data_IF_030790255695
#
_entry.id   IF_030790255695
#
_cell.length_a   1.000
_cell.length_b   1.000
_cell.length_c   1.000
_cell.angle_alpha   90.00
_cell.angle_beta   90.00
_cell.angle_gamma   90.00
#
_symmetry.space_group_name_H-M   'P 1'
#
loop_
_entity.id
_entity.type
_entity.pdbx_description
1 polymer ?
#
# COMPACT_ATOMS: atom_id res chain seq x y z
N UNK A 1 32.36 2.00 -77.02
CA UNK A 1 31.45 1.07 -77.43
C UNK A 1 31.86 -0.12 -76.59
N UNK A 2 30.53 -0.29 -76.18
CA UNK A 2 29.88 -1.52 -75.80
C UNK A 2 30.48 -2.34 -74.74
N UNK A 3 29.95 -2.57 -73.19
CA UNK A 3 29.61 -3.55 -73.31
C UNK A 3 30.68 -4.87 -72.16
N UNK A 4 30.48 -4.94 -71.24
CA UNK A 4 31.02 -6.31 -70.23
C UNK A 4 30.09 -7.09 -69.48
N UNK A 5 29.84 -7.94 -69.86
CA UNK A 5 29.30 -9.43 -69.07
C UNK A 5 29.79 -10.47 -69.31
N UNK A 6 30.24 -11.89 -68.73
CA UNK A 6 29.84 -12.20 -67.73
C UNK A 6 30.65 -13.32 -67.29
N UNK A 7 30.98 -13.59 -65.71
CA UNK A 7 31.06 -15.11 -65.35
C UNK A 7 32.42 -15.85 -65.29
N UNK A 8 32.74 -15.81 -63.98
CA UNK A 8 33.63 -16.90 -62.97
C UNK A 8 34.21 -18.25 -63.68
N UNK A 9 35.38 -18.53 -63.37
CA UNK A 9 35.16 -19.44 -61.75
C UNK A 9 36.72 -19.89 -61.52
N UNK A 10 36.83 -20.41 -60.19
CA UNK A 10 37.81 -20.85 -59.39
C UNK A 10 38.90 -20.69 -58.99
N UNK A 11 39.53 -20.56 -57.69
CA UNK A 11 40.67 -21.43 -57.21
C UNK A 11 40.48 -21.75 -55.55
N UNK A 12 40.82 -22.77 -55.18
CA UNK A 12 40.85 -23.04 -54.01
C UNK A 12 42.13 -23.13 -53.48
N UNK A 13 41.93 -22.70 -51.57
CA UNK A 13 42.83 -23.67 -50.72
C UNK A 13 44.04 -22.78 -50.56
N UNK A 14 44.35 -23.13 -49.10
CA UNK A 14 44.97 -23.34 -48.19
C UNK A 14 44.93 -23.47 -46.62
N UNK A 15 45.13 -24.75 -45.67
CA UNK A 15 44.44 -24.27 -44.58
C UNK A 15 45.41 -23.65 -43.40
N UNK A 16 45.06 -23.17 -42.19
CA UNK A 16 45.15 -23.40 -40.79
C UNK A 16 44.11 -23.68 -39.56
N UNK A 17 44.22 -24.23 -38.96
CA UNK A 17 43.24 -24.54 -38.10
C UNK A 17 42.68 -23.97 -37.10
N UNK A 18 41.61 -23.64 -37.02
CA UNK A 18 40.65 -23.11 -35.77
C UNK A 18 39.85 -23.97 -35.22
N UNK A 19 39.93 -25.35 -33.81
CA UNK A 19 38.54 -25.78 -33.66
C UNK A 19 37.59 -25.17 -32.75
N UNK A 20 36.49 -25.63 -33.30
CA UNK A 20 35.03 -24.82 -33.17
C UNK A 20 34.89 -25.38 -31.94
N UNK A 21 35.09 -24.36 -30.87
CA UNK A 21 34.58 -24.35 -29.54
C UNK A 21 32.53 -24.59 -29.35
N UNK A 22 32.17 -25.66 -28.88
CA UNK A 22 30.52 -25.51 -28.21
C UNK A 22 30.64 -24.87 -27.71
N UNK A 23 29.46 -23.87 -27.75
CA UNK A 23 28.89 -23.00 -26.52
C UNK A 23 28.74 -23.61 -24.86
N UNK A 24 29.67 -22.67 -24.47
CA UNK A 24 30.04 -22.71 -23.12
C UNK A 24 28.44 -22.70 -22.77
N UNK A 25 27.93 -23.83 -21.91
CA UNK A 25 26.80 -23.56 -21.01
C UNK A 25 26.89 -22.73 -20.19
N UNK A 26 25.94 -21.66 -19.65
CA UNK A 26 25.89 -20.65 -18.50
C UNK A 26 26.28 -21.28 -17.14
N UNK A 27 27.11 -20.77 -16.87
CA UNK A 27 27.93 -21.02 -15.00
C UNK A 27 26.46 -21.31 -14.33
N UNK A 28 25.87 -22.77 -13.88
CA UNK A 28 25.38 -22.90 -12.79
C UNK A 28 25.29 -21.25 -11.55
N UNK A 29 24.33 -20.77 -11.56
CA UNK A 29 23.78 -19.46 -11.11
C UNK A 29 23.79 -20.14 -9.58
N UNK A 30 24.91 -19.12 -8.44
CA UNK A 30 24.50 -20.21 -6.97
C UNK A 30 23.43 -19.91 -6.76
N UNK A 31 22.96 -20.92 -6.13
CA UNK A 31 21.81 -22.08 -5.68
C UNK A 31 21.54 -20.71 -4.68
N UNK A 32 20.82 -20.00 -4.85
CA UNK A 32 20.23 -18.71 -3.77
C UNK A 32 18.91 -19.69 -2.84
N UNK A 33 19.59 -20.18 -1.71
CA UNK A 33 18.52 -20.72 -0.82
C UNK A 33 17.99 -19.40 -0.63
N UNK A 34 16.56 -19.70 -0.53
CA UNK A 34 15.28 -18.46 -0.06
C UNK A 34 15.79 -18.47 1.26
N UNK A 35 16.14 -16.87 1.62
CA UNK A 35 16.24 -16.45 2.98
C UNK A 35 15.37 -16.24 3.91
N UNK A 36 14.16 -17.21 2.98
CA UNK A 36 12.92 -16.80 3.89
C UNK A 36 12.42 -18.41 4.37
N UNK A 37 12.79 -19.21 3.70
CA UNK A 37 12.10 -20.64 3.80
C UNK A 37 12.74 -21.04 5.71
N UNK A 38 13.12 -20.63 6.37
CA UNK A 38 13.60 -20.19 7.74
C UNK A 38 12.93 -19.62 8.78
N UNK A 39 12.12 -18.42 7.54
CA UNK A 39 11.32 -17.27 8.55
C UNK A 39 11.13 -17.75 9.77
N UNK A 40 10.55 -16.98 10.81
CA UNK A 40 9.70 -17.22 11.93
C UNK A 40 9.35 -16.07 12.77
N UNK A 41 8.04 -16.12 13.17
CA UNK A 41 7.80 -15.09 14.25
C UNK A 41 8.61 -14.64 15.30
N UNK A 42 9.64 -13.36 15.25
CA UNK A 42 10.15 -13.15 16.22
C UNK A 42 9.61 -12.22 17.60
N UNK A 43 8.70 -11.62 17.40
CA UNK A 43 7.78 -11.32 18.52
C UNK A 43 6.29 -11.07 17.92
N UNK A 44 5.09 -10.90 18.36
CA UNK A 44 3.83 -10.75 17.95
C UNK A 44 3.16 -9.82 19.02
N UNK A 45 2.60 -8.94 18.47
CA UNK A 45 1.91 -7.65 20.47
C UNK A 45 0.18 -7.57 19.60
N UNK A 46 -0.60 -8.56 20.44
CA UNK A 46 -1.97 -8.19 20.45
C UNK A 46 -2.35 -6.57 21.13
N UNK A 47 -2.94 -5.66 20.03
CA UNK A 47 -3.83 -4.82 20.38
C UNK A 47 -5.22 -5.17 21.54
N UNK A 48 -5.07 -5.09 22.52
CA UNK A 48 -6.90 -5.39 23.12
C UNK A 48 -7.27 -4.40 23.39
N UNK A 49 -8.58 -4.34 23.80
CA UNK A 49 -9.40 -3.40 24.24
C UNK A 49 -10.30 -4.01 24.10
N UNK A 50 -11.96 -2.80 25.03
CA UNK A 50 -13.16 -3.64 24.91
C UNK A 50 -14.06 -3.29 24.07
N UNK A 51 -13.49 -2.98 22.76
CA UNK A 51 -14.18 -2.75 21.78
C UNK A 51 -13.36 -2.96 20.34
N UNK A 52 -12.52 -4.16 20.53
CA UNK A 52 -11.86 -4.30 19.01
C UNK A 52 -10.85 -3.95 18.72
N UNK A 53 -9.57 -3.48 19.06
CA UNK A 53 -8.56 -2.46 18.53
C UNK A 53 -7.94 -2.75 16.75
N UNK A 54 -8.03 -1.80 16.07
CA UNK A 54 -7.81 -2.31 14.59
C UNK A 54 -6.44 -1.77 14.52
N UNK A 55 -5.38 -2.56 14.21
CA UNK A 55 -4.14 -2.11 13.57
C UNK A 55 -4.33 -2.09 12.10
N UNK A 56 -4.25 -0.88 11.29
CA UNK A 56 -4.73 -0.35 9.75
C UNK A 56 -3.41 -0.38 9.33
N UNK A 57 -1.89 -0.13 9.34
CA UNK A 57 -0.88 0.47 8.54
C UNK A 57 0.37 0.11 9.46
N UNK A 58 1.33 -0.55 9.10
CA UNK A 58 2.75 -0.32 9.80
C UNK A 58 3.74 0.13 8.70
N UNK A 59 4.71 0.50 9.23
CA UNK A 59 6.19 0.75 8.42
C UNK A 59 7.38 0.31 8.83
N UNK A 60 8.64 0.54 9.10
CA UNK A 60 9.82 0.43 9.42
C UNK A 60 10.61 1.72 8.99
N UNK A 61 11.18 2.13 10.55
CA UNK A 61 11.98 3.22 10.63
C UNK A 61 13.41 3.01 11.60
N UNK A 62 14.33 2.48 10.81
CA UNK A 62 15.46 2.19 11.87
C UNK A 62 15.38 1.06 12.04
N UNK A 63 14.99 -0.12 11.43
CA UNK A 63 14.78 -1.43 12.08
C UNK A 63 13.56 -1.10 13.23
N UNK A 64 13.56 -0.13 13.72
CA UNK A 64 12.03 -0.19 14.22
C UNK A 64 10.73 -0.40 13.73
N UNK A 65 9.30 -1.18 14.41
CA UNK A 65 8.15 -1.13 13.69
C UNK A 65 7.74 0.19 13.83
N UNK A 66 7.13 0.77 13.22
CA UNK A 66 5.80 1.44 13.60
C UNK A 66 4.73 1.16 13.41
N UNK A 67 3.47 1.02 13.75
CA UNK A 67 1.85 0.43 13.83
C UNK A 67 1.10 1.85 14.03
N UNK A 68 0.15 2.22 13.03
CA UNK A 68 -1.29 2.91 13.71
C UNK A 68 -2.50 2.56 13.12
N UNK A 69 -3.33 2.72 14.40
CA UNK A 69 -4.87 2.33 13.99
C UNK A 69 -5.84 3.19 14.62
N UNK A 70 -6.57 2.01 15.08
CA UNK A 70 -7.77 3.12 16.10
C UNK A 70 -8.62 1.94 17.12
N UNK A 71 -8.61 2.24 17.97
CA UNK A 71 -9.32 1.60 19.31
C UNK A 71 -10.48 2.44 19.84
N UNK A 72 -11.32 2.14 21.00
CA UNK A 72 -12.31 2.70 21.57
C UNK A 72 -12.20 2.28 23.18
N UNK A 73 -12.00 3.68 23.77
CA UNK A 73 -12.08 3.68 25.41
C UNK A 73 -10.89 3.68 26.02
N UNK A 74 -10.37 2.70 25.72
CA UNK A 74 -8.92 1.88 25.68
C UNK A 74 -8.26 0.80 25.55
N UNK A 75 -7.09 1.11 24.82
CA UNK A 75 -6.30 0.06 23.83
C UNK A 75 -5.11 -0.33 24.83
N UNK A 76 -4.67 -1.66 24.99
CA UNK A 76 -3.25 -2.11 25.24
C UNK A 76 -2.45 -2.62 24.29
N UNK A 77 -1.26 -2.14 24.55
CA UNK A 77 -0.14 -3.21 23.56
C UNK A 77 1.03 -2.99 24.33
N UNK A 78 1.46 -4.25 24.27
CA UNK A 78 2.89 -4.54 24.55
C UNK A 78 3.36 -4.04 26.06
N UNK A 79 1.60 -3.94 26.91
CA UNK A 79 2.09 -3.65 28.32
C UNK A 79 1.49 -2.02 29.00
N UNK A 80 1.50 -1.18 27.57
CA UNK A 80 1.52 -0.01 27.38
C UNK A 80 -0.38 -0.11 27.60
N UNK A 81 -0.65 0.99 28.39
CA UNK A 81 -2.06 1.37 27.76
C UNK A 81 -2.04 2.56 27.56
N UNK A 82 -3.44 2.91 26.69
CA UNK A 82 -3.96 4.30 25.69
C UNK A 82 -5.41 4.34 26.15
N UNK A 83 -5.64 5.67 26.47
CA UNK A 83 -6.99 6.26 26.63
C UNK A 83 -7.19 6.94 25.67
N UNK A 84 -8.93 6.59 25.65
CA UNK A 84 -9.68 7.33 24.47
C UNK A 84 -10.23 8.10 25.36
N UNK A 85 -10.70 9.29 24.35
CA UNK A 85 -11.55 10.52 24.87
C UNK A 85 -13.16 9.69 25.19
N UNK A 86 -13.46 10.09 26.47
CA UNK A 86 -14.24 9.65 27.22
C UNK A 86 -15.96 9.85 26.81
N UNK A 87 -16.14 10.80 25.64
CA UNK A 87 -17.46 10.95 24.59
C UNK A 87 -16.86 10.70 23.28
N UNK A 88 -15.73 10.03 23.48
CA UNK A 88 -15.05 9.94 21.83
C UNK A 88 -15.62 7.98 21.60
N UNK A 89 -15.83 7.95 20.23
CA UNK A 89 -16.48 6.70 20.17
C UNK A 89 -15.00 5.76 19.41
N UNK A 90 -14.08 5.83 18.10
CA UNK A 90 -12.81 5.52 17.78
C UNK A 90 -12.03 6.48 18.43
N UNK A 91 -10.89 6.01 18.89
CA UNK A 91 -9.49 7.20 18.81
C UNK A 91 -8.51 6.61 18.49
N UNK A 92 -7.76 7.39 17.93
CA UNK A 92 -6.60 7.01 16.87
C UNK A 92 -5.26 6.93 17.96
N UNK A 93 -4.50 5.65 17.46
CA UNK A 93 -3.34 5.23 17.78
C UNK A 93 -2.12 4.91 16.98
N UNK A 94 -0.68 5.37 17.76
CA UNK A 94 0.51 5.55 17.05
C UNK A 94 1.29 3.93 18.56
N UNK A 95 1.71 3.19 18.04
CA UNK A 95 2.85 2.50 18.41
C UNK A 95 4.48 2.23 17.80
N UNK A 96 5.51 2.55 18.12
CA UNK A 96 6.79 2.30 18.09
C UNK A 96 7.16 1.44 18.50
N UNK A 97 7.58 -0.07 18.17
CA UNK A 97 8.13 -1.42 18.57
C UNK A 97 9.71 -1.08 18.25
N UNK A 98 10.44 -1.86 19.01
CA UNK A 98 12.07 -1.73 18.94
C UNK A 98 12.19 -2.98 17.95
N UNK A 99 13.18 -3.29 17.38
CA UNK A 99 13.42 -4.62 16.45
C UNK A 99 13.15 -5.91 17.49
N UNK A 100 13.22 -6.04 18.73
CA UNK A 100 13.16 -7.03 19.69
C UNK A 100 11.48 -6.83 20.21
N UNK A 101 11.10 -5.62 19.55
CA UNK A 101 9.89 -5.97 20.07
C UNK A 101 9.29 -5.03 21.67
N UNK A 102 9.83 -4.02 22.17
CA UNK A 102 10.36 -3.82 23.11
C UNK A 102 9.52 -2.01 22.64
N UNK A 103 8.69 -1.37 23.45
CA UNK A 103 7.61 -0.29 23.43
C UNK A 103 8.92 0.92 23.37
N UNK A 104 8.88 1.57 22.90
CA UNK A 104 9.60 2.65 22.50
C UNK A 104 8.23 4.00 22.70
N UNK A 105 7.99 4.21 22.80
CA UNK A 105 6.65 5.15 22.68
C UNK A 105 5.12 4.30 22.05
N UNK A 106 4.12 4.40 22.77
CA UNK A 106 2.58 4.77 22.43
C UNK A 106 2.09 5.65 22.65
N UNK A 107 1.13 6.18 21.81
CA UNK A 107 0.68 7.75 21.90
C UNK A 107 -1.19 7.48 20.97
N UNK A 108 -2.00 8.09 21.72
CA UNK A 108 -3.09 8.27 21.63
C UNK A 108 -4.01 9.77 21.24
N UNK A 109 -4.02 9.89 19.76
CA UNK A 109 -4.72 10.54 19.75
C UNK A 109 -5.95 10.75 19.50
N UNK A 110 -7.12 11.94 20.49
CA UNK A 110 -8.44 11.63 20.54
C UNK A 110 -9.34 13.11 21.02
N UNK A 111 -10.28 12.83 20.56
CA UNK A 111 -11.00 13.83 20.43
C UNK A 111 -12.74 13.35 20.50
N UNK A 112 -13.77 14.12 20.49
CA UNK A 112 -15.45 14.07 20.24
C UNK A 112 -15.26 13.33 19.21
N UNK A 113 -15.89 12.14 18.78
CA UNK A 113 -16.76 11.64 17.69
C UNK A 113 -15.58 10.29 17.25
N UNK A 114 -14.95 10.57 16.12
CA UNK A 114 -14.50 8.99 15.07
C UNK A 114 -13.23 9.77 14.91
N UNK A 115 -12.02 9.23 15.51
CA UNK A 115 -10.93 9.67 15.29
C UNK A 115 -10.16 8.03 14.72
N UNK A 116 -9.66 8.09 13.62
CA UNK A 116 -8.85 7.05 13.12
C UNK A 116 -7.31 7.31 12.36
N UNK A 117 -6.01 6.83 12.80
CA UNK A 117 -5.04 6.42 11.79
C UNK A 117 -5.30 5.57 10.84
N UNK A 118 -5.30 5.66 9.66
CA UNK A 118 -4.93 4.56 8.22
C UNK A 118 -3.52 4.43 7.63
N UNK A 119 -2.90 5.66 7.66
CA UNK A 119 -2.01 5.44 7.03
C UNK A 119 -0.90 5.95 7.94
N UNK A 120 0.38 5.29 7.82
CA UNK A 120 1.34 5.68 8.64
C UNK A 120 2.53 5.32 6.79
N UNK A 121 4.07 6.55 7.04
CA UNK A 121 4.84 6.20 6.31
C UNK A 121 6.46 6.84 6.74
N UNK A 122 7.29 6.72 6.44
CA UNK A 122 8.72 6.93 6.91
C UNK A 122 9.85 7.17 5.63
N UNK A 123 9.69 8.71 6.03
CA UNK A 123 11.06 9.35 5.04
C UNK A 123 12.46 8.69 5.10
N UNK A 124 13.13 9.10 4.32
CA UNK A 124 14.57 8.67 4.38
C UNK A 124 15.53 9.25 5.16
N UNK A 125 14.75 10.07 6.24
CA UNK A 125 15.64 11.03 7.12
C UNK A 125 15.11 10.44 8.31
N UNK A 126 13.95 9.93 8.80
CA UNK A 126 13.34 8.90 9.51
C UNK A 126 12.24 9.97 9.85
N UNK A 127 12.27 10.74 9.31
CA UNK A 127 10.19 11.53 9.63
C UNK A 127 8.97 10.62 9.58
N UNK A 128 8.74 10.92 10.20
CA UNK A 128 7.25 9.71 10.70
C UNK A 128 5.90 10.48 10.02
N UNK A 129 5.14 10.38 9.12
CA UNK A 129 3.71 10.88 8.93
C UNK A 129 2.72 9.99 8.53
N UNK A 130 1.34 10.24 9.18
CA UNK A 130 0.37 9.69 9.91
C UNK A 130 -0.71 10.19 9.17
N UNK A 131 -1.46 9.33 8.54
CA UNK A 131 -2.76 10.20 7.73
C UNK A 131 -4.01 9.16 8.17
N UNK A 132 -5.21 10.40 8.27
CA UNK A 132 -6.52 9.02 8.44
C UNK A 132 -7.64 10.21 8.37
N UNK A 133 -8.67 10.17 9.45
CA UNK A 133 -9.81 10.94 9.49
C UNK A 133 -10.03 10.99 10.88
N UNK A 134 -11.04 12.20 10.94
CA UNK A 134 -11.65 12.30 11.77
C UNK A 134 -12.58 13.73 11.80
N UNK A 135 -14.02 13.81 12.96
CA UNK A 135 -15.94 14.23 12.15
C UNK A 135 -15.81 15.17 13.38
N UNK A 136 -15.11 15.37 14.19
CA UNK A 136 -15.58 16.76 14.89
C UNK A 136 -14.13 17.29 15.35
N UNK A 137 -14.03 16.88 16.33
CA UNK A 137 -12.31 17.70 16.41
C UNK A 137 -11.09 16.66 16.93
N UNK A 138 -9.85 16.73 16.46
CA UNK A 138 -9.06 16.06 17.33
C UNK A 138 -7.73 16.77 17.72
N UNK A 139 -7.63 16.61 19.23
CA UNK A 139 -6.25 16.87 20.21
C UNK A 139 -5.16 16.42 20.03
N UNK A 140 -4.37 17.07 19.34
CA UNK A 140 -2.53 16.66 19.01
C UNK A 140 -1.73 17.12 20.36
N UNK A 141 -2.68 17.55 21.28
CA UNK A 141 -1.63 18.45 22.70
C UNK A 141 -2.30 19.47 23.22
N UNK A 142 -1.04 20.38 22.48
CA UNK A 142 -1.85 21.78 22.56
C UNK A 142 -2.43 22.63 21.62
N UNK A 143 -2.87 21.46 20.65
CA UNK A 143 -3.23 21.71 19.07
C UNK A 143 -4.73 21.49 19.19
N UNK A 144 -5.54 21.73 18.59
CA UNK A 144 -7.07 21.26 18.40
C UNK A 144 -7.34 21.10 16.81
N UNK A 145 -7.43 19.79 15.71
CA UNK A 145 -8.17 20.17 14.57
C UNK A 145 -9.45 20.05 14.65
N UNK A 146 -10.30 20.75 13.82
CA UNK A 146 -11.29 20.57 13.94
C UNK A 146 -12.24 20.47 12.43
N UNK A 147 -13.05 19.84 12.02
CA UNK A 147 -13.64 19.08 11.41
C UNK A 147 -14.51 20.30 10.53
N UNK A 148 -15.22 20.35 9.46
CA UNK A 148 -16.16 21.28 8.89
C UNK A 148 -17.52 21.02 9.16
N UNK A 149 -18.29 20.90 8.43
CA UNK A 149 -19.66 20.37 8.68
C UNK A 149 -19.78 18.89 8.69
N UNK A 150 -18.51 18.25 7.70
CA UNK A 150 -18.50 16.57 8.15
C UNK A 150 -17.41 16.28 8.54
N UNK A 151 -17.06 14.62 8.12
CA UNK A 151 -15.92 14.25 8.60
C UNK A 151 -14.39 14.97 7.55
N UNK A 152 -13.15 14.49 8.24
CA UNK A 152 -12.10 15.71 7.77
C UNK A 152 -10.76 14.38 7.47
N UNK A 153 -10.07 14.59 6.46
CA UNK A 153 -8.91 13.91 6.84
C UNK A 153 -7.59 14.69 7.28
N UNK A 154 -6.78 13.85 7.99
CA UNK A 154 -5.95 14.67 8.48
C UNK A 154 -4.14 14.01 7.60
N UNK A 155 -3.52 14.87 7.69
CA UNK A 155 -2.35 14.24 7.58
C UNK A 155 -1.52 15.31 8.69
N UNK A 156 -0.51 14.59 9.34
CA UNK A 156 -0.07 14.85 10.34
C UNK A 156 1.82 14.55 10.45
N UNK A 157 2.65 15.37 10.58
CA UNK A 157 4.36 14.92 10.64
C UNK A 157 4.43 14.84 12.58
N UNK A 158 5.01 13.45 12.87
CA UNK A 158 5.55 13.42 14.20
C UNK A 158 7.13 13.72 14.30
N UNK A 159 7.43 13.73 15.54
CA UNK A 159 8.84 13.64 15.94
C UNK A 159 9.18 12.03 16.15
N UNK A 160 10.36 11.34 16.44
CA UNK A 160 10.90 10.06 16.65
C UNK A 160 10.43 9.88 17.90
N UNK A 161 10.01 10.74 18.93
CA UNK A 161 9.25 10.10 20.29
C UNK A 161 7.27 10.42 19.86
N UNK A 162 7.08 10.37 18.72
CA UNK A 162 5.69 10.25 18.34
C UNK A 162 4.89 11.51 18.76
N UNK A 163 5.70 12.96 18.96
CA UNK A 163 4.43 14.11 19.50
C UNK A 163 4.54 14.83 17.84
N UNK A 164 2.99 14.97 17.67
CA UNK A 164 2.80 16.24 16.49
C UNK A 164 3.52 16.96 16.27
N UNK A 165 4.18 17.39 15.53
CA UNK A 165 4.66 18.73 14.71
C UNK A 165 3.85 19.67 14.26
N UNK A 166 3.33 19.27 13.14
CA UNK A 166 2.49 19.70 12.45
C UNK A 166 1.56 18.94 11.57
N UNK A 167 0.42 19.92 11.66
CA UNK A 167 -0.55 18.81 10.32
C UNK A 167 -1.60 19.87 9.63
N UNK A 168 -1.94 18.70 8.41
CA UNK A 168 -2.78 19.48 7.68
C UNK A 168 -4.37 18.66 7.91
N UNK A 169 -5.22 20.01 7.62
CA UNK A 169 -6.63 19.02 7.29
C UNK A 169 -7.36 19.26 5.95
N UNK A 170 -7.60 18.29 5.65
CA UNK A 170 -8.73 17.96 4.58
C UNK A 170 -10.06 17.82 4.63
N UNK A 171 -10.91 19.07 4.23
CA UNK A 171 -12.22 18.95 5.26
C UNK A 171 -13.21 19.97 4.07
N UNK A 172 -14.62 19.68 4.22
CA UNK A 172 -15.84 20.50 3.55
C UNK A 172 -16.64 20.22 4.16
N UNK A 173 -17.72 20.51 3.39
CA UNK A 173 -19.37 20.55 3.93
C UNK A 173 -19.96 18.73 4.24
N UNK A 174 -19.25 18.35 3.50
CA UNK A 174 -19.20 16.73 3.23
C UNK A 174 -18.01 15.49 3.79
N UNK A 175 -17.78 14.91 3.24
CA UNK A 175 -16.81 13.60 3.88
C UNK A 175 -15.78 13.62 3.28
N UNK A 176 -14.26 13.79 4.03
CA UNK A 176 -13.12 13.63 3.21
C UNK A 176 -12.64 12.92 4.14
N UNK A 177 -11.53 12.20 3.59
CA UNK A 177 -10.87 11.53 4.31
C UNK A 177 -9.50 10.96 3.62
N UNK A 178 -8.55 11.21 4.54
CA UNK A 178 -6.87 10.51 3.69
C UNK A 178 -6.75 8.78 4.40
N UNK A 179 -6.34 7.89 3.39
CA UNK A 179 -6.26 6.41 3.84
C UNK A 179 -4.92 6.07 3.45
N UNK A 180 -3.67 6.48 2.62
CA UNK A 180 -2.71 5.80 2.56
C UNK A 180 -1.76 7.19 2.18
N UNK A 181 -0.30 7.32 2.87
CA UNK A 181 0.62 8.16 2.41
C UNK A 181 1.98 7.45 1.94
N UNK A 182 2.80 8.19 1.41
CA UNK A 182 4.54 7.61 1.09
C UNK A 182 5.06 8.74 1.31
N UNK A 183 6.38 8.74 1.67
CA UNK A 183 7.61 10.22 1.84
C UNK A 183 8.69 9.78 1.39
N UNK A 184 9.24 11.07 0.84
CA UNK A 184 10.40 10.80 0.47
C UNK A 184 11.74 12.08 1.46
N UNK A 185 12.42 12.43 0.79
CA UNK A 185 13.36 14.17 1.53
C UNK A 185 12.47 15.06 1.11
N UNK A 186 11.63 15.26 0.30
CA UNK A 186 10.81 16.48 -0.36
C UNK A 186 9.67 16.42 0.64
N UNK A 187 9.36 15.64 1.31
CA UNK A 187 8.01 15.61 2.31
C UNK A 187 6.97 14.08 1.86
N UNK A 188 5.99 14.73 1.86
CA UNK A 188 5.04 13.47 1.65
C UNK A 188 3.92 13.24 0.55
N UNK A 189 2.95 12.72 0.29
CA UNK A 189 2.33 12.58 -0.76
C UNK A 189 0.69 11.47 0.17
N UNK A 190 0.47 12.46 0.29
CA UNK A 190 -1.36 11.59 1.14
C UNK A 190 -2.33 11.31 -0.11
N UNK A 191 -3.03 10.07 -0.11
CA UNK A 191 -4.20 9.67 -1.14
C UNK A 191 -5.53 9.70 -0.04
N UNK A 192 -6.66 9.37 -0.72
CA UNK A 192 -7.92 9.29 -0.20
C UNK A 192 -9.16 9.75 -1.62
N UNK A 193 -10.11 10.14 -0.47
CA UNK A 193 -11.37 10.67 -1.24
C UNK A 193 -12.15 11.61 -0.55
N UNK A 194 -12.94 12.00 -0.74
CA UNK A 194 -14.49 13.39 -0.70
C UNK A 194 -15.26 12.90 -1.56
N UNK A 195 -16.43 13.84 -1.09
CA UNK A 195 -18.00 14.00 -1.51
C UNK A 195 -18.57 15.33 -1.76
N UNK A 196 -17.78 16.34 -1.23
CA UNK A 196 -18.78 17.59 -1.35
C UNK A 196 -17.15 18.51 -1.60
N UNK A 197 -17.07 19.45 -1.95
CA UNK A 197 -16.10 20.49 -2.12
C UNK A 197 -15.24 20.73 -0.69
N UNK A 198 -14.10 20.71 -0.99
CA UNK A 198 -13.09 20.56 0.15
C UNK A 198 -11.83 21.75 -0.12
N UNK A 199 -11.44 22.15 1.38
CA UNK A 199 -9.81 22.41 1.33
C UNK A 199 -8.93 22.45 2.20
N UNK A 200 -8.01 22.50 1.73
CA UNK A 200 -6.31 21.52 2.37
C UNK A 200 -6.19 23.01 3.19
N UNK A 201 -5.83 23.02 4.85
CA UNK A 201 -5.44 24.01 5.66
C UNK A 201 -4.42 23.68 6.22
N UNK A 202 -3.47 23.98 6.69
CA UNK A 202 -2.24 23.55 7.43
C UNK A 202 -1.70 24.35 8.86
N UNK A 203 -1.60 23.63 9.45
CA UNK A 203 -1.08 24.45 10.86
C UNK A 203 0.47 24.00 10.73
N UNK A 204 1.52 24.90 9.54
CA UNK A 204 2.62 24.71 9.68
C UNK A 204 3.38 25.64 10.68
N UNK A 205 4.88 25.32 10.62
CA UNK A 205 5.60 25.25 12.30
C UNK A 205 5.26 27.29 12.23
N UNK A 206 5.12 27.39 13.38
CA UNK A 206 4.59 28.68 14.60
C UNK A 206 5.00 29.44 14.04
N UNK A 207 6.01 30.19 12.95
CA UNK A 207 6.47 31.24 11.95
C UNK A 207 5.55 31.37 10.54
N UNK A 208 5.04 30.55 10.37
CA UNK A 208 4.00 29.63 8.67
C UNK A 208 3.05 30.62 9.24
N UNK A 209 2.09 31.39 8.15
CA UNK A 209 0.62 32.03 7.83
C UNK A 209 0.10 30.11 8.02
N UNK A 210 -0.60 30.23 8.45
CA UNK A 210 -2.08 29.01 8.20
C UNK A 210 -2.25 29.63 6.40
N UNK A 211 -1.93 28.76 5.68
CA UNK A 211 -2.45 28.59 4.06
C UNK A 211 -3.44 27.54 3.88
N UNK A 212 -4.93 28.12 3.40
CA UNK A 212 -5.70 27.45 3.35
C UNK A 212 -5.89 27.37 1.52
N UNK A 213 -5.74 26.35 0.64
CA UNK A 213 -5.98 26.10 -0.68
C UNK A 213 -7.22 26.79 -0.85
N UNK A 214 -7.21 27.22 -2.52
CA UNK A 214 -8.81 27.59 -2.62
C UNK A 214 -9.44 26.35 -2.44
N UNK A 215 -10.99 26.45 -2.57
CA UNK A 215 -11.68 24.94 -2.79
C UNK A 215 -11.39 24.37 -3.75
N UNK A 216 -11.71 23.13 -3.78
CA UNK A 216 -11.62 21.73 -4.93
C UNK A 216 -13.11 21.32 -4.64
N UNK A 217 -13.88 21.46 -5.91
CA UNK A 217 -15.04 20.56 -6.12
C UNK A 217 -15.08 19.70 -6.84
N UNK A 218 -16.10 18.57 -6.36
CA UNK A 218 -15.86 17.28 -6.92
C UNK A 218 -16.58 17.26 -8.67
N UNK A 219 -16.26 16.39 -8.76
CA UNK A 219 -16.75 16.26 -10.38
C UNK A 219 -17.72 15.27 -10.56
N UNK A 220 -18.41 14.96 -9.58
CA UNK A 220 -19.86 13.36 -9.43
C UNK A 220 -20.27 13.66 -7.80
N UNK A 221 -20.08 12.24 -7.71
CA UNK A 221 -20.46 11.58 -6.66
C UNK A 221 -19.50 11.68 -5.28
N UNK A 222 -18.19 11.57 -5.95
CA UNK A 222 -17.27 10.87 -4.69
C UNK A 222 -16.14 11.11 -6.11
N UNK A 223 -15.13 11.86 -5.38
CA UNK A 223 -13.64 11.82 -6.10
C UNK A 223 -12.38 11.91 -5.29
N UNK A 224 -11.56 11.29 -5.96
CA UNK A 224 -10.13 11.02 -5.47
C UNK A 224 -9.27 12.29 -4.60
N UNK A 225 -9.00 11.93 -4.13
CA UNK A 225 -7.59 13.37 -3.54
C UNK A 225 -6.11 13.16 -3.91
N UNK A 226 -5.19 13.35 -4.27
CA UNK A 226 -3.80 13.10 -3.26
C UNK A 226 -3.05 14.52 -3.08
N UNK A 227 -2.50 14.67 -1.96
CA UNK A 227 -2.27 16.06 -1.51
C UNK A 227 -0.73 15.98 -1.10
N UNK A 228 0.35 16.68 -1.73
CA UNK A 228 1.64 16.51 -1.59
C UNK A 228 2.08 17.86 -0.69
N UNK A 229 2.48 17.46 0.69
CA UNK A 229 3.32 18.30 1.20
C UNK A 229 4.52 18.83 1.29
N UNK A 230 5.61 20.10 1.95
CA UNK A 230 6.59 19.57 2.15
C UNK A 230 6.69 19.52 3.56
N UNK A 231 8.67 19.10 3.78
CA UNK A 231 8.90 18.65 5.55
C UNK A 231 8.39 19.57 6.60
N UNK A 232 8.13 20.72 6.53
CA UNK A 232 7.89 21.78 7.47
C UNK A 232 5.85 21.89 7.35
N UNK A 233 5.47 20.86 6.38
CA UNK A 233 3.96 21.25 5.81
C UNK A 233 3.45 21.82 5.48
N UNK A 234 4.37 22.50 4.02
CA UNK A 234 3.67 23.66 3.21
C UNK A 234 2.71 22.55 2.08
N UNK A 235 1.63 22.89 1.81
CA UNK A 235 1.16 22.78 0.55
C UNK A 235 1.94 22.26 -0.92
N UNK A 236 2.51 21.45 -1.15
CA UNK A 236 3.40 21.57 -2.90
C UNK A 236 2.24 21.31 -4.07
N UNK A 237 1.45 20.60 -4.09
CA UNK A 237 0.59 20.68 -4.78
C UNK A 237 -0.64 19.29 -4.55
N UNK A 238 -2.19 19.78 -5.25
CA UNK A 238 -3.07 19.02 -4.85
C UNK A 238 -3.49 18.24 -6.29
N UNK A 239 -3.71 16.90 -6.41
CA UNK A 239 -4.06 16.56 -7.73
C UNK A 239 -5.27 15.47 -7.68
N UNK A 240 -6.65 15.67 -8.07
CA UNK A 240 -7.74 14.86 -8.12
C UNK A 240 -7.93 13.90 -9.03
N UNK A 241 -8.52 12.99 -8.70
CA UNK A 241 -9.28 11.89 -9.80
C UNK A 241 -10.65 12.04 -9.30
N UNK A 242 -11.46 12.70 -10.87
CA UNK A 242 -12.66 12.43 -10.50
C UNK A 242 -13.65 12.45 -12.01
N UNK A 243 -15.30 12.54 -11.60
CA UNK A 243 -15.81 11.81 -13.13
C UNK A 243 -17.35 12.02 -12.38
N UNK A 244 -18.41 11.64 -13.68
CA UNK A 244 -19.55 11.10 -12.91
C UNK A 244 -19.94 10.02 -12.22
N UNK A 245 -19.12 9.20 -11.80
CA UNK A 245 -19.08 8.21 -11.07
C UNK A 245 -18.25 8.34 -9.68
N UNK A 246 -18.51 7.25 -8.57
CA UNK A 246 -17.39 7.30 -7.40
C UNK A 246 -16.37 6.86 -7.65
N UNK A 247 -15.20 7.59 -7.37
CA UNK A 247 -14.28 7.80 -7.69
C UNK A 247 -12.93 7.89 -6.20
N UNK A 248 -11.93 7.08 -6.12
CA UNK A 248 -11.04 7.50 -4.86
C UNK A 248 -9.60 6.78 -5.24
N UNK A 249 -8.89 7.44 -4.37
CA UNK A 249 -7.65 6.87 -4.73
C UNK A 249 -7.39 6.61 -3.20
N UNK A 250 -6.42 5.19 -3.24
CA UNK A 250 -6.24 4.13 -2.03
C UNK A 250 -5.24 3.72 -1.57
N UNK A 251 -4.36 3.95 -2.54
CA UNK A 251 -2.49 3.27 -2.39
C UNK A 251 -2.00 4.36 -2.95
N UNK A 252 -0.67 5.21 -2.77
CA UNK A 252 0.40 5.79 -2.80
C UNK A 252 1.71 4.80 -2.75
N UNK A 253 2.51 5.51 -3.48
CA UNK A 253 4.37 5.12 -3.09
C UNK A 253 5.01 6.60 -3.62
N UNK A 254 6.05 6.42 -3.56
CA UNK A 254 7.24 7.47 -4.02
C UNK A 254 8.09 6.94 -4.46
N UNK A 255 8.66 7.16 -5.81
CA UNK A 255 9.93 6.42 -6.62
C UNK A 255 10.43 7.87 -7.71
N UNK A 256 11.72 7.93 -7.35
CA UNK A 256 12.79 9.15 -7.36
C UNK A 256 12.06 10.58 -7.60
N UNK A 257 11.53 11.05 -6.38
CA UNK A 257 10.94 11.89 -6.35
C UNK A 257 9.18 11.84 -6.85
N UNK A 258 8.94 11.32 -7.85
CA UNK A 258 7.45 11.06 -8.58
C UNK A 258 6.74 10.09 -7.27
N UNK A 259 5.66 10.48 -7.48
CA UNK A 259 4.57 10.20 -6.43
C UNK A 259 3.40 9.38 -7.65
N UNK A 260 3.24 8.07 -7.40
CA UNK A 260 2.78 6.89 -7.60
C UNK A 260 1.37 7.31 -6.90
N UNK A 261 -0.09 6.92 -7.50
CA UNK A 261 -1.23 6.80 -7.00
C UNK A 261 -2.04 6.13 -7.88
N UNK A 262 -2.93 5.02 -7.12
CA UNK A 262 -3.70 4.55 -7.16
C UNK A 262 -4.97 3.69 -6.80
N UNK A 263 -6.20 3.68 -7.28
CA UNK A 263 -7.50 3.76 -6.80
C UNK A 263 -8.25 3.15 -7.69
N UNK A 264 -10.12 3.96 -7.98
CA UNK A 264 -11.01 3.57 -8.30
C UNK A 264 -11.27 4.33 -9.24
N UNK A 265 -12.23 4.18 -10.40
CA UNK A 265 -13.20 5.18 -10.76
C UNK A 265 -14.21 4.17 -11.48
N UNK A 266 -15.53 5.01 -11.60
CA UNK A 266 -16.39 4.27 -12.30
C UNK A 266 -16.90 5.39 -13.72
N UNK A 267 -16.84 4.66 -14.18
CA UNK A 267 -17.18 5.88 -16.16
C UNK A 267 -16.36 6.32 -16.32
N UNK A 268 -16.23 7.25 -17.55
CA UNK A 268 -14.89 7.89 -17.77
C UNK A 268 -14.81 9.19 -17.00
N UNK A 269 -13.23 9.15 -16.39
CA UNK A 269 -12.89 10.04 -15.19
C UNK A 269 -11.81 11.02 -15.89
N UNK A 270 -10.98 11.85 -15.14
CA UNK A 270 -9.90 12.15 -15.18
C UNK A 270 -8.68 12.50 -13.76
N UNK A 271 -7.93 11.67 -14.00
CA UNK A 271 -7.28 12.25 -13.49
C UNK A 271 -5.88 12.99 -13.84
N UNK A 272 -5.36 14.65 -12.92
CA UNK A 272 -4.52 15.01 -12.69
C UNK A 272 -4.79 16.03 -14.52
N UNK A 273 -5.89 16.12 -14.85
CA UNK A 273 -5.74 16.90 -16.14
C UNK A 273 -6.05 15.58 -17.35
N UNK A 274 -5.62 14.36 -17.35
CA UNK A 274 -5.60 13.42 -17.76
C UNK A 274 -6.57 12.12 -17.87
N UNK A 275 -7.70 12.37 -19.10
CA UNK A 275 -8.80 11.48 -19.01
C UNK A 275 -8.16 9.67 -19.30
N UNK A 276 -8.84 9.08 -18.38
CA UNK A 276 -9.06 7.62 -18.18
C UNK A 276 -10.64 7.54 -18.93
N UNK A 277 -10.53 5.79 -19.36
CA UNK A 277 -11.78 5.91 -20.31
C UNK A 277 -12.18 4.28 -19.46
N UNK A 278 -13.33 4.44 -19.07
CA UNK A 278 -13.64 2.84 -18.34
C UNK A 278 -13.51 1.60 -19.16
N UNK A 279 -13.37 0.61 -18.79
CA UNK A 279 -13.23 -0.83 -19.84
C UNK A 279 -14.54 -1.52 -19.54
N UNK A 280 -15.39 -0.86 -18.49
CA UNK A 280 -16.41 -1.66 -17.89
C UNK A 280 -17.84 -0.88 -17.65
N UNK A 281 -18.92 -1.01 -17.12
CA UNK A 281 -19.65 -0.29 -16.13
C UNK A 281 -20.18 0.01 -14.63
N UNK A 282 -18.81 -0.95 -14.33
CA UNK A 282 -19.09 -1.24 -13.07
C UNK A 282 -17.05 -0.99 -12.94
N UNK A 283 -16.66 -0.33 -11.28
CA UNK A 283 -15.26 0.29 -11.07
C UNK A 283 -14.38 -0.65 -12.10
N UNK A 284 -13.37 0.41 -12.31
CA UNK A 284 -12.31 0.12 -12.83
C UNK A 284 -10.71 0.95 -11.96
N UNK A 285 -9.76 -0.20 -12.39
CA UNK A 285 -8.46 0.46 -11.92
C UNK A 285 -7.69 1.73 -11.81
N UNK A 286 -7.41 2.97 -11.54
CA UNK A 286 -6.74 3.80 -11.85
C UNK A 286 -5.16 3.87 -11.23
N UNK A 287 -4.42 4.17 -12.32
CA UNK A 287 -2.41 4.27 -11.89
C UNK A 287 -2.35 5.46 -12.64
N UNK A 288 -1.38 6.43 -11.80
CA UNK A 288 -1.26 7.67 -12.13
C UNK A 288 0.62 7.78 -11.62
N UNK A 289 0.99 8.27 -12.41
CA UNK A 289 2.75 8.40 -11.68
C UNK A 289 2.54 10.29 -12.51
N UNK A 290 3.02 10.81 -10.86
CA UNK A 290 2.60 12.32 -10.60
C UNK A 290 4.01 13.01 -10.39
N UNK A 291 4.26 13.95 -11.11
CA UNK A 291 5.68 14.90 -10.88
C UNK A 291 5.97 14.94 -9.37
N UNK A 292 6.65 14.92 -8.54
CA UNK A 292 6.90 15.35 -7.48
C UNK A 292 7.09 17.17 -7.19
N UNK A 293 7.28 17.60 -8.05
CA UNK A 293 7.66 18.94 -7.94
C UNK A 293 6.42 19.93 -8.18
N UNK A 294 5.58 19.75 -8.86
CA UNK A 294 4.06 20.19 -9.40
C UNK A 294 2.75 19.18 -9.87
N UNK A 295 2.86 18.02 -8.90
CA UNK A 295 1.95 17.36 -9.31
C UNK A 295 1.31 16.67 -10.95
N UNK A 296 2.03 17.16 -11.68
CA UNK A 296 1.61 17.33 -12.97
C UNK A 296 2.01 15.37 -13.99
N UNK A 297 1.11 15.40 -14.20
CA UNK A 297 1.00 13.52 -14.86
C UNK A 297 2.06 13.49 -15.43
N UNK A 298 2.74 12.34 -15.45
CA UNK A 298 3.72 11.93 -16.73
C UNK A 298 3.42 11.04 -17.32
N UNK A 299 2.09 10.28 -16.71
CA UNK A 299 1.24 9.33 -17.20
C UNK A 299 -0.17 8.88 -16.13
N UNK A 300 -1.51 8.66 -16.34
CA UNK A 300 -2.34 8.18 -15.92
C UNK A 300 -2.81 7.32 -16.86
N UNK A 301 -3.05 6.42 -16.32
CA UNK A 301 -4.07 4.83 -16.81
C UNK A 301 -5.38 3.94 -16.31
N UNK A 302 -6.32 4.11 -17.29
CA UNK A 302 -7.19 2.99 -16.40
C UNK A 302 -6.71 1.40 -16.98
N UNK A 303 -7.44 0.44 -16.06
CA UNK A 303 -7.42 -1.00 -16.35
C UNK A 303 -8.71 -1.81 -15.83
N UNK A 304 -9.18 -2.67 -16.86
CA UNK A 304 -10.17 -3.32 -16.13
C UNK A 304 -11.32 -4.31 -17.21
N UNK A 305 -12.06 -4.71 -16.30
CA UNK A 305 -13.14 -5.19 -17.42
C UNK A 305 -14.43 -5.37 -17.16
N UNK A 306 -15.10 -5.90 -17.30
CA UNK A 306 -16.93 -5.79 -17.24
C UNK A 306 -17.46 -5.84 -15.77
N UNK A 307 -16.49 -5.93 -14.63
CA UNK A 307 -16.97 -6.61 -13.27
C UNK A 307 -15.69 -5.42 -12.79
N UNK A 308 -16.05 -5.51 -11.04
CA UNK A 308 -15.54 -4.31 -10.08
C UNK A 308 -13.81 -4.58 -10.09
N UNK A 309 -13.31 -3.94 -10.58
CA UNK A 309 -11.46 -4.15 -10.24
C UNK A 309 -10.98 -2.75 -9.76
N UNK A 310 -10.34 -3.27 -9.01
CA UNK A 310 -9.96 -2.02 -7.84
C UNK A 310 -8.45 -2.44 -7.43
N UNK A 311 -7.89 -1.09 -7.18
CA UNK A 311 -6.02 -1.15 -7.00
C UNK A 311 -5.96 -0.58 -5.52
N UNK A 312 -5.69 -0.95 -4.74
CA UNK A 312 -5.89 -0.75 -3.05
C UNK A 312 -4.42 -0.20 -2.44
N UNK A 313 -3.30 -0.40 -3.47
CA UNK A 313 -1.91 -0.23 -3.14
C UNK A 313 -0.93 -0.67 -4.13
N UNK A 314 -0.06 0.42 -3.70
CA UNK A 314 0.88 0.60 -4.38
C UNK A 314 2.43 0.44 -3.89
N UNK A 315 3.58 -0.32 -4.75
CA UNK A 315 5.18 0.36 -4.01
C UNK A 315 5.98 0.27 -4.95
N UNK A 316 7.01 0.99 -4.40
CA UNK A 316 8.31 1.68 -6.04
C UNK A 316 9.12 0.50 -5.42
N UNK A 317 9.31 -0.25 -6.91
CA UNK A 317 10.60 -1.30 -7.14
C UNK A 317 12.03 -0.65 -7.25
N UNK A 318 13.41 -0.83 -6.96
CA UNK A 318 14.29 -0.68 -7.22
C UNK A 318 14.30 -0.03 -8.38
N UNK A 319 14.75 1.18 -9.42
CA UNK A 319 14.91 1.46 -10.81
C UNK A 319 13.41 1.95 -11.23
N UNK A 320 12.06 2.47 -10.29
CA UNK A 320 11.46 3.29 -10.43
C UNK A 320 10.13 2.54 -11.06
N UNK A 321 10.10 1.19 -11.05
CA UNK A 321 9.22 0.24 -11.47
C UNK A 321 8.46 0.36 -10.25
N UNK A 322 6.76 -0.29 -10.80
CA UNK A 322 5.88 -0.12 -9.51
C UNK A 322 5.37 -1.67 -9.48
N UNK A 323 4.88 -1.89 -8.11
CA UNK A 323 4.07 -3.07 -7.83
C UNK A 323 2.67 -2.30 -7.75
N UNK A 324 1.63 -2.69 -7.88
CA UNK A 324 0.23 -3.02 -7.60
C UNK A 324 -0.24 -3.97 -7.21
N UNK A 325 -1.55 -3.66 -6.30
CA UNK A 325 -1.89 -5.01 -5.51
C UNK A 325 -3.38 -4.39 -5.26
N UNK A 326 -4.20 -5.38 -5.56
CA UNK A 326 -6.05 -5.43 -5.05
C UNK A 326 -6.96 -6.36 -5.39
N UNK A 327 -7.93 -6.32 -6.01
CA UNK A 327 -8.78 -6.91 -6.42
C UNK A 327 -9.55 -6.75 -7.85
N UNK A 328 -9.67 -8.12 -8.76
CA UNK A 328 -10.30 -8.07 -9.86
C UNK A 328 -11.75 -8.72 -10.36
N UNK A 329 -12.83 -8.62 -10.68
CA UNK A 329 -13.55 -9.24 -10.67
C UNK A 329 -13.78 -9.92 -12.69
N UNK A 330 -13.61 -11.45 -12.03
CA UNK A 330 -14.13 -12.23 -13.71
C UNK A 330 -12.68 -12.28 -14.29
N UNK A 331 -12.37 -11.61 -15.20
CA UNK A 331 -11.23 -10.91 -16.55
C UNK A 331 -11.41 -9.65 -16.74
N UNK A 332 -9.85 -8.95 -15.88
CA UNK A 332 -9.42 -7.81 -16.35
C UNK A 332 -7.83 -7.91 -17.29
N UNK A 333 -8.07 -6.47 -17.86
CA UNK A 333 -7.10 -6.26 -19.35
C UNK A 333 -6.15 -5.02 -18.53
N UNK A 334 -4.93 -5.95 -17.50
CA UNK A 334 -4.13 -4.93 -17.59
C UNK A 334 -2.99 -4.84 -18.37
N UNK A 335 -2.91 -3.71 -18.95
CA UNK A 335 -2.09 -3.02 -19.93
C UNK A 335 -2.07 -4.42 -21.27
N UNK A 336 -3.40 -4.50 -21.02
CA UNK A 336 -3.69 -5.40 -22.74
C UNK A 336 -3.44 -6.93 -21.93
N UNK A 337 -2.79 -7.39 -21.14
CA UNK A 337 -2.49 -8.98 -20.98
C UNK A 337 -3.92 -9.81 -20.13
N UNK A 338 -5.06 -10.66 -20.02
CA UNK A 338 -5.82 -10.67 -19.68
C UNK A 338 -5.43 -11.39 -18.25
N UNK A 339 -5.99 -11.22 -17.61
CA UNK A 339 -5.96 -11.38 -15.93
C UNK A 339 -7.60 -11.95 -15.40
N UNK A 340 -7.21 -13.30 -15.31
CA UNK A 340 -8.86 -13.94 -15.02
C UNK A 340 -8.68 -14.55 -13.39
N UNK A 341 -9.75 -14.16 -12.35
CA UNK A 341 -10.13 -14.99 -11.85
C UNK A 341 -10.22 -16.68 -11.89
N UNK A 342 -10.04 -17.54 -10.92
CA UNK A 342 -10.36 -18.58 -10.38
C UNK A 342 -12.00 -19.12 -10.11
N UNK A 343 -12.52 -18.00 -9.56
CA UNK A 343 -13.76 -18.04 -9.18
C UNK A 343 -14.47 -16.58 -9.10
N UNK A 344 -14.50 -16.61 -7.18
CA UNK A 344 -15.29 -15.01 -7.11
C UNK A 344 -14.60 -13.94 -7.14
N UNK A 345 -14.15 -13.06 -6.97
CA UNK A 345 -12.92 -11.58 -7.03
C UNK A 345 -12.18 -12.39 -6.63
N UNK A 346 -10.71 -11.97 -7.21
CA UNK A 346 -9.54 -12.71 -6.56
C UNK A 346 -8.88 -11.37 -6.42
N UNK A 347 -7.77 -11.63 -5.66
CA UNK A 347 -6.70 -10.47 -5.49
C UNK A 347 -5.78 -10.88 -6.56
N UNK A 348 -5.33 -9.55 -7.03
CA UNK A 348 -3.69 -9.57 -7.80
C UNK A 348 -2.36 -8.68 -7.47
N UNK A 349 -1.49 -9.27 -7.82
CA UNK A 349 -0.27 -8.19 -8.08
C UNK A 349 0.21 -8.58 -9.62
N UNK A 350 0.69 -6.92 -9.86
CA UNK A 350 0.70 -6.50 -10.71
C UNK A 350 2.34 -5.41 -10.86
N UNK A 351 3.28 -5.89 -11.54
CA UNK A 351 4.07 -5.19 -11.93
C UNK A 351 4.38 -4.83 -13.03
N UNK A 352 4.77 -3.01 -13.04
CA UNK A 352 4.55 -1.65 -14.29
C UNK A 352 5.80 -1.12 -13.76
N UNK A 353 6.16 -0.92 -15.32
CA UNK A 353 8.08 -0.49 -15.43
C UNK A 353 7.09 1.20 -15.18
N UNK A 354 8.39 1.85 -14.83
CA UNK A 354 8.70 3.27 -14.61
C UNK A 354 7.53 4.06 -15.26
N UNK A 355 7.33 3.74 -16.43
CA UNK A 355 6.53 4.69 -17.54
C UNK A 355 5.14 3.86 -17.97
N UNK A 356 4.45 3.17 -17.28
CA UNK A 356 2.73 2.35 -17.05
C UNK A 356 3.21 1.10 -17.74
N UNK A 357 4.22 0.41 -18.50
CA UNK A 357 4.05 -0.46 -18.94
C UNK A 357 3.81 -1.94 -18.57
N UNK A 358 2.79 -2.24 -18.60
CA UNK A 358 2.54 -3.68 -17.81
C UNK A 358 4.45 -4.91 -17.99
N UNK A 359 4.64 -5.15 -16.70
CA UNK A 359 5.69 -6.31 -17.07
C UNK A 359 5.40 -7.82 -16.79
N UNK A 360 4.52 -7.81 -15.66
CA UNK A 360 4.16 -9.11 -15.97
C UNK A 360 2.37 -8.80 -14.35
N UNK A 361 1.59 -9.64 -14.62
CA UNK A 361 0.71 -9.36 -13.34
C UNK A 361 0.05 -10.79 -13.42
N UNK A 362 -0.34 -11.13 -11.93
CA UNK A 362 -0.53 -12.83 -11.73
C UNK A 362 -2.30 -12.44 -10.58
N UNK A 363 -3.32 -12.87 -11.12
CA UNK A 363 -4.28 -13.11 -9.98
C UNK A 363 -3.53 -13.95 -8.46
N UNK A 364 -4.18 -14.06 -7.30
CA UNK A 364 -3.57 -14.39 -6.00
C UNK A 364 -5.19 -14.36 -5.66
N UNK A 365 -5.63 -16.13 -5.90
CA UNK A 365 -6.62 -16.33 -5.45
C UNK A 365 -6.80 -17.92 -5.75
N UNK A 366 -8.33 -17.96 -5.44
CA UNK A 366 -9.15 -19.59 -5.78
C UNK A 366 -10.60 -19.48 -6.09
N UNK A 367 -10.77 -20.67 -5.55
CA UNK A 367 -12.64 -20.89 -6.04
C UNK A 367 -13.45 -19.42 -4.97
N UNK A 368 -13.22 -19.03 -4.20
CA UNK A 368 -13.84 -18.01 -3.07
C UNK A 368 -13.48 -16.46 -3.58
N UNK A 369 -14.30 -15.33 -2.89
CA UNK A 369 -13.06 -13.92 -3.00
C UNK A 369 -11.99 -13.75 -2.08
N UNK A 370 -11.49 -13.33 -2.73
CA UNK A 370 -9.80 -13.29 -1.90
C UNK A 370 -9.68 -11.60 -2.76
N UNK A 371 -8.33 -11.06 -1.69
CA UNK A 371 -8.32 -9.66 -1.77
C UNK A 371 -6.46 -9.66 -1.69
N UNK A 372 -5.73 -8.99 -2.50
CA UNK A 372 -4.40 -8.30 -1.79
C UNK A 372 -4.57 -6.97 -1.47
N UNK A 373 -4.63 -7.16 0.19
CA UNK A 373 -4.66 -5.60 0.58
C UNK A 373 -3.67 -4.59 0.93
N UNK A 374 -2.86 -5.39 0.58
CA UNK A 374 -1.54 -4.32 0.90
C UNK A 374 -0.02 -5.17 -0.06
N UNK A 375 0.40 -4.08 -0.46
CA UNK A 375 1.93 -4.48 -1.16
C UNK A 375 3.14 -3.48 -0.53
N UNK A 376 4.30 -3.71 -0.58
CA UNK A 376 5.52 -3.69 -0.39
C UNK A 376 6.68 -4.37 -0.85
N UNK A 377 7.99 -3.92 -1.06
CA UNK A 377 9.28 -4.47 -1.88
C UNK A 377 10.22 -4.53 -0.32
N UNK A 378 10.61 -5.86 -0.89
CA UNK A 378 11.81 -6.38 -0.02
C UNK A 378 13.04 -6.99 -0.77
N UNK A 379 14.28 -6.19 -0.84
CA UNK A 379 15.27 -6.94 -1.60
C UNK A 379 15.01 -6.91 -2.96
N UNK A 380 13.72 -6.03 -3.46
CA UNK A 380 13.25 -6.33 -4.87
C UNK A 380 12.11 -7.20 -5.41
N UNK A 381 12.03 -8.13 -4.52
CA UNK A 381 11.17 -9.07 -4.43
C UNK A 381 9.59 -8.07 -3.70
N UNK A 382 8.67 -8.55 -4.37
CA UNK A 382 7.35 -7.69 -3.78
C UNK A 382 6.96 -8.87 -2.74
N UNK A 383 6.50 -8.17 -1.42
CA UNK A 383 5.48 -8.77 -0.90
C UNK A 383 4.37 -8.53 -0.97
N UNK A 384 2.81 -9.26 -1.03
CA UNK A 384 1.60 -8.85 -0.61
C UNK A 384 1.03 -9.93 0.67
N UNK A 385 0.33 -9.16 1.42
CA UNK A 385 -0.82 -9.29 2.21
C UNK A 385 -1.81 -9.09 2.15
N UNK A 386 -3.17 -10.04 2.60
CA UNK A 386 -4.77 -10.04 2.13
C UNK A 386 -5.08 -10.35 2.96
N UNK A 387 -6.21 -11.21 2.67
CA UNK A 387 -7.32 -12.50 2.68
C UNK A 387 -7.37 -13.07 1.47
N UNK A 388 -8.24 -14.43 1.96
CA UNK A 388 -8.40 -15.30 0.89
C UNK A 388 -9.88 -16.17 1.70
N UNK A 389 -11.15 -16.75 0.79
CA UNK A 389 -12.05 -17.48 0.87
C UNK A 389 -11.65 -19.08 0.27
N UNK A 390 -11.81 -20.10 0.95
CA UNK A 390 -11.56 -21.51 0.49
C UNK A 390 -10.11 -21.90 -0.03
N UNK A 391 -9.37 -21.03 -0.49
CA UNK A 391 -8.10 -21.52 -1.26
C UNK A 391 -7.19 -20.59 -1.78
N UNK A 392 -6.01 -20.72 -1.96
CA UNK A 392 -4.99 -20.13 -2.96
C UNK A 392 -4.65 -21.09 -3.27
N UNK A 393 -4.56 -20.86 -4.69
CA UNK A 393 -3.95 -21.74 -5.98
C UNK A 393 -3.00 -21.31 -6.43
N UNK A 394 -1.76 -20.72 -5.95
CA UNK A 394 -0.41 -20.78 -6.53
C UNK A 394 0.65 -21.80 -6.90
N UNK A 395 1.35 -21.53 -8.40
CA UNK A 395 2.09 -22.83 -8.45
C UNK A 395 3.04 -23.38 -7.10
N UNK A 396 3.12 -24.17 -7.05
CA UNK A 396 4.09 -25.27 -5.90
C UNK A 396 3.41 -24.40 -4.30
N UNK A 397 2.47 -23.55 -4.13
CA UNK A 397 2.15 -23.19 -2.97
C UNK A 397 0.61 -22.96 -2.39
N UNK A 398 0.27 -24.00 -2.84
CA UNK A 398 -1.54 -24.21 -2.61
C UNK A 398 -1.61 -24.04 -1.20
N UNK A 399 -2.70 -23.27 -0.49
CA UNK A 399 -2.79 -23.10 0.55
C UNK A 399 -4.37 -23.00 0.59
N UNK A 400 -5.28 -23.45 1.85
CA UNK A 400 -6.58 -23.52 2.13
C UNK A 400 -6.60 -22.93 3.58
N UNK A 401 -8.15 -22.47 3.44
CA UNK A 401 -8.89 -21.70 4.93
C UNK A 401 -8.74 -22.80 5.88
N UNK A 402 -8.64 -22.06 7.22
CA UNK A 402 -9.21 -23.04 8.27
C UNK A 402 -10.63 -22.47 8.83
N UNK A 403 -10.59 -21.18 8.51
CA UNK A 403 -11.97 -20.50 8.69
C UNK A 403 -12.83 -20.38 7.28
N UNK A 404 -13.65 -19.48 7.86
CA UNK A 404 -15.05 -18.55 6.56
C UNK A 404 -13.60 -18.30 5.41
N UNK A 405 -12.90 -17.13 5.84
CA UNK A 405 -11.75 -15.99 5.55
C UNK A 405 -10.61 -15.95 6.50
N UNK A 406 -9.30 -16.67 5.36
CA UNK A 406 -8.21 -16.07 6.06
C UNK A 406 -7.10 -15.24 5.68
N UNK A 407 -5.96 -14.40 6.14
CA UNK A 407 -5.15 -13.89 5.79
C UNK A 407 -4.14 -14.89 5.17
N UNK A 408 -3.14 -13.86 4.76
CA UNK A 408 -1.54 -14.55 3.53
C UNK A 408 -0.95 -13.54 3.83
N UNK A 409 0.18 -14.14 3.77
CA UNK A 409 1.00 -12.96 3.48
C UNK A 409 1.86 -13.77 2.49
N UNK A 410 2.56 -13.30 1.19
CA UNK A 410 3.09 -14.05 0.20
C UNK A 410 4.47 -13.03 -0.05
N UNK A 411 5.01 -13.68 -0.60
CA UNK A 411 6.85 -12.96 -1.11
C UNK A 411 6.97 -13.71 -2.71
N UNK A 412 6.42 -12.57 -3.74
CA UNK A 412 6.74 -12.57 -5.12
C UNK A 412 8.14 -12.33 -5.81
N UNK A 413 8.94 -13.28 -6.37
CA UNK A 413 10.04 -12.81 -7.35
C UNK A 413 9.61 -11.49 -8.25
N UNK A 414 10.48 -10.30 -7.82
CA UNK A 414 10.05 -8.97 -8.21
C UNK A 414 10.13 -9.16 -10.15
N UNK A 415 10.91 -9.90 -10.36
CA UNK A 415 11.45 -10.28 -12.12
C UNK A 415 10.31 -10.67 -12.71
N UNK A 416 9.47 -11.69 -12.22
CA UNK A 416 8.01 -12.69 -13.01
C UNK A 416 7.15 -13.11 -12.38
N UNK A 417 6.84 -12.32 -11.26
CA UNK A 417 6.02 -12.72 -9.95
C UNK A 417 6.04 -14.32 -9.19
N UNK A 418 7.33 -14.87 -9.37
CA UNK A 418 6.65 -16.66 -9.43
C UNK A 418 7.01 -16.59 -7.29
N UNK A 419 5.99 -17.06 -6.93
CA UNK A 419 5.82 -17.13 -6.00
C UNK A 419 7.07 -17.92 -5.10
N UNK A 420 7.72 -17.08 -4.04
CA UNK A 420 9.08 -17.73 -3.53
C UNK A 420 8.37 -18.24 -2.33
N UNK A 421 7.38 -17.33 -1.43
CA UNK A 421 6.96 -18.43 -0.72
C UNK A 421 5.51 -17.76 -0.07
N UNK A 422 4.88 -18.81 0.59
CA UNK A 422 3.40 -17.94 1.21
C UNK A 422 3.00 -18.62 2.46
N UNK A 423 2.64 -17.87 3.50
CA UNK A 423 1.96 -18.49 4.95
C UNK A 423 0.67 -18.06 4.95
N UNK A 424 -0.04 -18.39 5.74
CA UNK A 424 -1.59 -17.98 5.93
C UNK A 424 -1.68 -17.25 7.30
N UNK A 425 -2.88 -16.80 7.52
CA UNK A 425 -2.88 -15.67 8.94
C UNK A 425 -3.74 -16.46 9.04
N UNK A 426 -4.10 -17.56 9.86
CA UNK A 426 -4.93 -18.55 10.30
C UNK A 426 -5.42 -18.89 11.45
N UNK A 427 -7.04 -19.31 11.72
CA UNK A 427 -7.47 -19.35 13.29
C UNK A 427 -9.10 -20.00 12.74
N UNK A 428 -9.94 -20.43 13.87
CA UNK A 428 -10.99 -20.59 13.38
C UNK A 428 -11.98 -20.03 13.08
N UNK A 429 -11.97 -18.21 13.04
CA UNK A 429 -12.58 -17.27 12.87
C UNK A 429 -12.25 -16.59 11.66
N UNK A 430 -12.63 -15.70 11.16
CA UNK A 430 -11.75 -14.87 10.08
C UNK A 430 -10.92 -14.02 10.50
N UNK A 431 -9.96 -14.38 9.74
CA UNK A 431 -8.57 -13.13 9.75
C UNK A 431 -8.21 -12.80 8.74
N UNK A 432 -7.66 -11.63 8.37
CA UNK A 432 -6.94 -10.70 7.86
C UNK A 432 -5.39 -10.47 8.14
N UNK A 433 -4.52 -10.08 6.82
CA UNK A 433 -3.55 -9.79 6.86
C UNK A 433 -3.57 -7.91 6.22
N UNK A 434 -3.92 -7.09 6.83
CA UNK A 434 -4.05 -5.96 6.67
C UNK A 434 -3.20 -5.15 5.66
N UNK A 435 -2.18 -5.39 6.32
CA UNK A 435 -0.65 -4.01 5.80
C UNK A 435 0.52 -4.68 6.10
N UNK A 436 1.33 -4.89 4.98
CA UNK A 436 2.70 -5.22 5.12
C UNK A 436 3.94 -4.19 4.71
N UNK A 437 4.95 -4.47 5.69
CA UNK A 437 5.60 -3.13 5.40
C UNK A 437 7.58 -4.28 5.79
N UNK A 438 8.06 -3.73 4.39
CA UNK A 438 9.19 -4.76 5.07
C UNK A 438 10.73 -3.50 5.14
N UNK A 439 12.18 -3.71 5.50
CA UNK A 439 13.15 -3.52 5.06
C UNK A 439 13.66 -3.14 4.10
N UNK A 440 14.93 -2.55 3.33
CA UNK A 440 15.21 -2.71 1.84
C UNK A 440 15.93 -3.78 1.70
N UNK A 441 16.62 -3.98 2.79
CA UNK A 441 17.15 -5.99 2.58
C UNK A 441 15.69 -7.17 2.35
N UNK A 442 14.99 -6.82 2.94
CA UNK A 442 13.69 -7.94 3.49
C UNK A 442 14.08 -9.11 4.21
N UNK A 443 14.40 -8.59 5.26
CA UNK A 443 15.40 -9.09 6.50
C UNK A 443 14.11 -9.17 8.14
N UNK A 444 13.31 -8.09 7.77
CA UNK A 444 12.33 -7.23 8.46
C UNK A 444 10.97 -7.45 7.94
N UNK A 445 10.12 -8.10 7.85
CA UNK A 445 8.62 -8.04 7.98
C UNK A 445 7.75 -7.32 9.04
N UNK A 446 7.19 -6.80 8.99
CA UNK A 446 5.77 -6.30 10.13
C UNK A 446 4.39 -6.24 9.18
N UNK A 447 3.82 -7.05 9.76
CA UNK A 447 2.68 -7.34 9.48
C UNK A 447 1.22 -6.92 10.25
N UNK A 448 0.39 -6.10 10.36
CA UNK A 448 -0.39 -6.11 11.02
C UNK A 448 -1.99 -6.83 10.20
N UNK A 449 -1.88 -7.89 11.37
CA UNK A 449 -3.08 -8.97 11.74
C UNK A 449 -4.19 -8.75 12.33
N UNK A 450 -5.94 -9.64 11.77
CA UNK A 450 -6.63 -9.70 12.31
C UNK A 450 -6.63 -10.88 12.54
N UNK A 451 -7.45 -11.46 13.91
CA UNK A 451 -7.67 -13.04 13.92
C UNK A 451 -8.90 -13.29 14.80
N UNK A 452 -9.24 -14.52 14.97
CA UNK A 452 -9.66 -14.89 16.29
C UNK A 452 -9.57 -15.76 17.74
N UNK A 453 -9.83 -16.25 18.83
CA UNK A 453 -9.06 -16.44 19.65
C UNK A 453 -8.05 -16.95 19.54
N UNK A 454 -7.95 -17.63 18.50
CA UNK A 454 -6.25 -18.01 18.07
C UNK A 454 -5.97 -18.47 16.88
N UNK A 455 -4.77 -18.25 16.79
CA UNK A 455 -4.38 -17.94 15.24
C UNK A 455 -3.06 -18.52 14.96
N UNK A 456 -2.57 -18.96 13.88
CA UNK A 456 -0.78 -18.86 13.52
C UNK A 456 -0.35 -18.12 12.27
N UNK A 457 0.72 -17.72 12.46
CA UNK A 457 1.60 -17.35 11.23
C UNK A 457 2.27 -18.40 10.32
N UNK A 458 1.63 -18.95 9.23
CA UNK A 458 2.18 -20.59 9.06
C UNK A 458 1.90 -21.16 10.10
N UNK A 459 3.17 -21.74 10.57
CA UNK A 459 2.98 -23.07 11.38
C UNK A 459 3.26 -22.15 13.12
N UNK A 460 3.38 -21.10 13.22
CA UNK A 460 3.86 -20.32 14.25
C UNK A 460 3.06 -19.69 15.33
N UNK A 461 2.52 -19.81 16.36
CA UNK A 461 1.30 -19.18 17.01
C UNK A 461 1.24 -17.99 17.38
N UNK A 462 0.58 -17.58 17.47
CA UNK A 462 -0.04 -15.93 17.83
C UNK A 462 -0.55 -16.25 19.27
N UNK A 463 -0.41 -15.13 20.00
CA UNK A 463 -0.75 -15.01 21.39
C UNK A 463 -2.34 -14.65 21.52
N UNK A 464 -2.96 -15.89 22.30
CA UNK A 464 -3.99 -16.06 22.23
C UNK A 464 -4.82 -14.71 22.72
N UNK A 465 -5.62 -14.56 22.08
CA UNK A 465 -7.12 -13.30 22.78
C UNK A 465 -8.46 -13.94 22.79
N UNK A 466 -9.00 -13.00 23.86
CA UNK A 466 -10.62 -13.09 23.66
C UNK A 466 -11.14 -12.72 22.79
N UNK A 467 -11.73 -13.09 21.78
CA UNK A 467 -12.59 -12.32 20.62
C UNK A 467 -11.47 -12.56 19.25
N UNK A 468 -11.91 -10.93 18.89
CA UNK A 468 -11.37 -10.96 17.39
C UNK A 468 -10.51 -9.60 18.09
N UNK A 469 -8.82 -10.18 17.54
CA UNK A 469 -7.92 -9.11 17.94
C UNK A 469 -7.16 -9.01 16.45
N UNK A 470 -6.66 -7.76 17.00
CA UNK A 470 -5.06 -7.29 16.11
C UNK A 470 -3.66 -7.13 16.62
N UNK A 471 -3.09 -7.78 15.59
CA UNK A 471 -1.48 -7.77 16.24
C UNK A 471 -0.27 -7.45 15.27
N UNK A 472 0.52 -6.36 15.83
CA UNK A 472 1.74 -6.37 15.35
C UNK A 472 2.77 -7.51 14.87
N UNK A 473 2.85 -7.83 14.03
CA UNK A 473 4.01 -9.27 14.33
C UNK A 473 5.31 -8.88 13.36
N UNK A 474 6.14 -8.89 13.64
CA UNK A 474 7.54 -9.21 13.14
C UNK A 474 7.76 -10.42 12.83
N UNK A 475 8.02 -10.78 11.62
CA UNK A 475 8.95 -11.87 10.40
C UNK A 475 9.90 -11.50 10.41
N UNK A 476 11.29 -12.54 10.14
CA UNK A 476 12.40 -12.57 10.31
C UNK A 476 13.22 -13.73 9.84
N UNK A 477 14.34 -14.09 8.94
CA UNK A 477 14.75 -15.57 8.73
C UNK A 477 15.07 -16.02 10.16
#
# INVERSE_FOLDING_TARGET
MRNRRVAAAAVAGMLAGAACGAPRAPAPMPADAPALAGARVRWAHVVTGPAYPAVRAVALSGGDTIAVGSFQREAHVAGHRLRGAPDGEDDAFAVRLSPDGQVRWARAWTGPGVDLARGVAVAPDGAIYVVGAFSRALSLGERTLTAAAGPAGFLMRIDDDGRPMWAAVVAGDGVAHLVAVAADADGAVAVGDFDAPIAVSTTAAPDASSAESRPIDTAGVQDGVAVAVTPDGHVRWIATLGGPGPDALRGVAVAAGDAIAVGTFTGDAEFAGRALRAAGPTADIAIARLAGADGAPRWARGFGGAADDVATAAAALPGGDIAVGGTIGGTALLGGAPVATAGGADGFVARYTAQGKLVWARAIGGGGEDRVAAVAVAGGDILAAGEFEIAIDLPGHALRAAGLRDGFVARLSGGDGAPRWVRTVAGPRDDQAAAVAADASGDAVAVAVSYGDRATVGDEPLPDADGVATAVVRIAP
#
